data_IF_349929831450
#
_entry.id   IF_349929831450
#
_cell.length_a   1.000
_cell.length_b   1.000
_cell.length_c   1.000
_cell.angle_alpha   90.00
_cell.angle_beta   90.00
_cell.angle_gamma   90.00
#
_symmetry.space_group_name_H-M   'P 1'
#
loop_
_entity.id
_entity.type
_entity.pdbx_description
1 polymer ?
#
# COMPACT_ATOMS: atom_id res chain seq x y z
N UNK A 1 -1.85 18.81 -13.23
CA UNK A 1 -2.49 18.65 -11.83
C UNK A 1 -2.42 18.00 -11.06
N UNK A 2 -2.00 17.73 -10.14
CA UNK A 2 -1.63 16.91 -9.25
C UNK A 2 -3.13 16.35 -8.88
N UNK A 3 -3.29 15.19 -8.33
CA UNK A 3 -4.64 14.58 -7.62
C UNK A 3 -4.20 14.48 -6.57
N UNK A 4 -3.17 13.61 -6.08
CA UNK A 4 -2.80 13.61 -4.43
C UNK A 4 -2.75 14.75 -3.56
N UNK A 5 -3.40 14.77 -2.73
CA UNK A 5 -3.43 15.90 -1.59
C UNK A 5 -2.32 15.62 -0.23
N UNK A 6 -1.75 16.48 -0.42
CA UNK A 6 -0.13 16.05 0.79
C UNK A 6 -1.53 16.84 1.80
N UNK A 7 -1.44 16.24 3.14
CA UNK A 7 -2.01 16.50 4.68
C UNK A 7 -0.75 17.71 5.06
N UNK A 8 -1.72 18.78 5.46
CA UNK A 8 -0.36 19.70 6.37
C UNK A 8 -0.39 18.78 7.61
N UNK A 9 1.54 19.08 7.92
CA UNK A 9 2.32 18.63 8.66
C UNK A 9 1.55 18.94 10.42
N UNK A 10 0.84 20.28 10.11
CA UNK A 10 0.21 20.50 11.28
C UNK A 10 -1.13 19.62 11.92
N UNK A 11 -1.68 18.95 10.83
CA UNK A 11 -2.81 17.99 11.27
C UNK A 11 -2.32 16.95 12.34
N UNK A 12 -1.43 16.61 11.98
CA UNK A 12 -0.46 15.29 12.65
C UNK A 12 0.33 15.84 14.05
N UNK A 13 0.62 17.33 14.55
CA UNK A 13 1.25 17.95 15.27
C UNK A 13 0.83 17.47 17.15
N UNK A 14 -0.27 16.84 17.20
CA UNK A 14 -0.74 16.64 18.42
C UNK A 14 -1.07 15.68 18.89
N UNK A 15 -0.81 14.40 17.21
CA UNK A 15 -1.31 12.88 17.34
C UNK A 15 -0.01 12.41 17.80
N UNK A 16 -0.37 11.86 19.15
CA UNK A 16 0.62 10.56 19.73
C UNK A 16 0.52 9.50 18.36
N UNK A 17 1.36 9.24 17.91
CA UNK A 17 1.22 7.55 17.29
C UNK A 17 2.48 7.12 18.16
N UNK A 18 2.46 5.53 17.51
CA UNK A 18 3.12 4.54 17.55
C UNK A 18 4.97 5.15 17.33
N UNK A 19 5.89 5.21 18.53
CA UNK A 19 7.31 5.78 18.09
C UNK A 19 8.09 4.48 16.92
N UNK A 20 7.74 4.57 15.60
CA UNK A 20 8.09 3.87 14.75
C UNK A 20 9.64 3.97 14.57
N UNK A 21 9.75 5.32 14.77
CA UNK A 21 11.49 5.95 14.29
C UNK A 21 11.67 7.07 15.54
N UNK A 22 12.58 7.05 16.26
CA UNK A 22 12.78 7.95 17.61
C UNK A 22 12.70 9.32 16.76
N UNK A 23 13.00 9.83 15.94
CA UNK A 23 12.60 11.34 15.44
C UNK A 23 11.28 11.41 14.59
N UNK A 24 10.52 11.22 14.73
CA UNK A 24 9.10 11.57 13.84
C UNK A 24 7.87 10.86 14.65
N UNK A 25 6.97 11.96 14.70
CA UNK A 25 5.83 11.49 15.56
C UNK A 25 5.11 10.22 15.01
N UNK A 26 4.46 10.19 13.61
CA UNK A 26 4.07 9.18 12.82
C UNK A 26 4.99 8.96 11.37
N UNK A 27 4.38 7.65 10.88
CA UNK A 27 4.97 7.15 9.89
C UNK A 27 4.86 7.81 8.54
N UNK A 28 3.52 8.74 8.54
CA UNK A 28 3.46 9.81 6.92
C UNK A 28 4.24 10.67 7.50
N UNK A 29 4.69 11.54 8.39
CA UNK A 29 6.11 12.32 8.96
C UNK A 29 7.38 12.39 8.24
N UNK A 30 7.46 10.47 8.54
CA UNK A 30 8.96 10.38 8.02
C UNK A 30 9.11 9.79 6.54
N UNK A 31 7.34 9.39 6.19
CA UNK A 31 7.42 8.65 4.65
C UNK A 31 7.71 10.11 3.64
N UNK A 32 6.46 10.87 4.12
CA UNK A 32 5.72 11.68 2.99
C UNK A 32 5.68 13.05 3.53
N UNK A 33 5.71 13.38 4.20
CA UNK A 33 5.20 14.77 4.84
C UNK A 33 6.72 15.34 4.24
N UNK A 34 7.92 15.07 4.95
CA UNK A 34 9.30 15.92 4.93
C UNK A 34 9.62 16.41 3.51
N UNK A 35 9.98 17.58 3.72
CA UNK A 35 10.41 18.43 2.70
C UNK A 35 12.07 17.34 2.20
N UNK A 36 12.24 16.97 0.57
CA UNK A 36 12.79 16.42 0.33
C UNK A 36 12.18 15.24 -0.94
N UNK A 37 13.57 14.96 -1.83
CA UNK A 37 13.48 13.89 -3.29
C UNK A 37 13.26 12.90 -2.79
N UNK A 38 13.16 11.94 -1.73
CA UNK A 38 12.73 10.79 -1.23
C UNK A 38 11.09 10.69 -1.46
N UNK A 39 10.61 11.88 -0.78
CA UNK A 39 9.52 12.33 -0.16
C UNK A 39 8.63 12.15 -1.11
N UNK A 40 8.79 13.12 -2.29
CA UNK A 40 8.53 13.45 -3.42
C UNK A 40 8.23 12.01 -4.32
N UNK A 41 9.58 11.27 -3.99
CA UNK A 41 9.39 9.63 -4.89
C UNK A 41 8.51 8.64 -4.15
N UNK A 42 8.45 8.91 -3.10
CA UNK A 42 7.03 8.04 -2.75
C UNK A 42 5.91 8.33 -2.64
N UNK A 43 5.22 9.13 -2.62
CA UNK A 43 4.09 10.01 -3.04
C UNK A 43 3.86 9.65 -4.40
N UNK A 44 4.53 9.23 -5.30
CA UNK A 44 4.35 9.54 -6.75
C UNK A 44 4.09 7.73 -7.33
N UNK A 45 3.43 6.98 -6.24
CA UNK A 45 2.25 5.66 -6.27
C UNK A 45 0.84 6.22 -5.82
N UNK A 46 0.60 7.19 -4.97
CA UNK A 46 -0.26 8.04 -4.78
C UNK A 46 -1.18 8.65 -5.70
N UNK A 47 -0.53 9.54 -6.37
CA UNK A 47 -0.63 10.26 -7.58
C UNK A 47 -1.30 9.64 -8.45
N UNK A 48 -0.32 8.09 -8.66
CA UNK A 48 -0.17 7.34 -9.88
C UNK A 48 -2.15 6.34 -9.63
N UNK A 49 -2.22 5.79 -8.37
CA UNK A 49 -3.02 5.31 -8.25
C UNK A 49 -4.59 5.83 -8.76
N UNK A 50 -4.27 7.50 -8.32
CA UNK A 50 -5.63 8.31 -8.69
C UNK A 50 -5.96 8.81 -9.81
N UNK A 51 -4.45 8.86 -10.92
CA UNK A 51 -4.88 8.80 -12.30
C UNK A 51 -5.65 7.48 -12.24
N UNK A 52 -4.78 6.25 -12.58
CA UNK A 52 -5.78 5.58 -13.03
C UNK A 52 -6.99 4.95 -12.59
N UNK A 53 -7.33 5.20 -11.44
CA UNK A 53 -9.18 5.53 -11.34
C UNK A 53 -9.68 6.73 -11.09
N UNK A 54 -8.91 7.88 -11.84
CA UNK A 54 -9.76 9.02 -12.47
C UNK A 54 -11.28 9.10 -12.78
N UNK A 55 -11.32 7.89 -13.55
CA UNK A 55 -12.84 7.75 -14.25
C UNK A 55 -14.20 7.29 -13.15
N UNK A 56 -13.89 6.67 -11.90
CA UNK A 56 -14.43 6.61 -11.14
C UNK A 56 -14.46 7.69 -9.76
N UNK A 57 -13.93 9.03 -10.11
CA UNK A 57 -14.37 10.09 -9.33
C UNK A 57 -15.72 10.12 -9.20
N UNK A 58 -16.43 10.64 -7.60
CA UNK A 58 -17.59 10.60 -7.61
C UNK A 58 -18.42 9.94 -7.87
N UNK A 59 -18.60 8.71 -8.28
CA UNK A 59 -18.98 7.75 -8.50
C UNK A 59 -19.41 6.70 -7.37
N UNK A 60 -18.36 6.26 -7.03
CA UNK A 60 -18.51 5.23 -6.13
C UNK A 60 -17.83 5.64 -4.62
N UNK A 61 -17.92 3.99 -3.82
CA UNK A 61 -17.69 4.29 -2.71
C UNK A 61 -15.82 3.37 -2.62
N UNK A 62 -15.01 3.82 -2.15
CA UNK A 62 -13.61 2.93 -1.80
C UNK A 62 -12.98 2.80 -0.39
N UNK A 63 -12.31 1.38 -0.80
CA UNK A 63 -11.65 0.79 0.44
C UNK A 63 -10.33 1.62 0.29
N UNK A 64 -9.50 1.91 1.17
CA UNK A 64 -8.24 2.03 1.06
C UNK A 64 -7.64 1.04 2.42
N UNK A 65 -7.53 -0.06 2.18
CA UNK A 65 -6.45 -1.26 2.77
C UNK A 65 -5.59 -0.97 3.45
N UNK A 66 -5.05 -1.27 4.58
CA UNK A 66 -3.58 -0.90 5.41
C UNK A 66 -3.12 0.75 4.80
N UNK A 67 -4.43 1.38 5.38
CA UNK A 67 -3.88 3.03 5.04
C UNK A 67 -3.33 3.69 6.77
N UNK A 68 -2.58 3.05 7.17
CA UNK A 68 -1.45 3.78 8.31
C UNK A 68 -2.35 4.64 8.87
N UNK A 69 -1.53 5.78 8.86
CA UNK A 69 -1.66 7.29 9.74
C UNK A 69 -2.51 7.95 8.79
N UNK A 70 -3.04 7.38 8.01
CA UNK A 70 -4.21 8.01 6.63
C UNK A 70 -4.11 9.32 5.82
N UNK A 71 -2.35 8.91 5.38
CA UNK A 71 -1.79 10.21 4.45
C UNK A 71 -2.37 10.18 3.33
N UNK A 72 -3.05 8.97 2.95
CA UNK A 72 -4.05 9.00 1.53
C UNK A 72 -5.54 9.32 1.33
N UNK A 73 -6.06 9.12 2.99
CA UNK A 73 -7.24 9.47 3.17
C UNK A 73 -7.91 11.28 2.46
N UNK A 74 -7.01 12.06 3.07
CA UNK A 74 -7.71 13.18 2.26
C UNK A 74 -7.94 13.57 1.11
N UNK A 75 -6.94 12.35 -0.01
CA UNK A 75 -7.06 12.53 -1.54
C UNK A 75 -8.71 12.15 -1.64
N UNK A 76 -8.53 10.72 -1.11
CA UNK A 76 -10.11 9.58 -1.38
C UNK A 76 -11.05 10.56 -0.55
N UNK A 77 -11.36 11.14 0.20
CA UNK A 77 -12.16 12.05 0.66
C UNK A 77 -12.83 13.17 -0.40
N UNK A 78 -11.80 13.52 -0.81
CA UNK A 78 -12.03 14.58 -1.84
C UNK A 78 -12.89 13.72 -3.32
N UNK A 79 -12.47 13.02 -3.71
CA UNK A 79 -12.72 12.12 -5.21
C UNK A 79 -13.64 11.22 -4.91
N UNK A 80 -13.99 10.51 -3.63
CA UNK A 80 -15.31 9.60 -3.74
C UNK A 80 -16.01 9.61 -2.81
N UNK A 81 -17.19 9.16 -3.03
CA UNK A 81 -18.14 9.37 -2.67
C UNK A 81 -18.12 9.24 -0.84
N UNK A 82 -17.58 8.02 -0.88
CA UNK A 82 -17.39 7.13 0.38
C UNK A 82 -16.28 6.84 1.13
N UNK A 83 -15.35 6.64 2.02
CA UNK A 83 -13.92 6.24 1.88
C UNK A 83 -14.26 5.26 3.19
N UNK A 84 -13.73 4.19 3.18
CA UNK A 84 -13.34 3.19 4.57
C UNK A 84 -11.97 2.37 4.74
N UNK A 85 -10.91 3.76 5.53
CA UNK A 85 -9.65 3.24 5.33
C UNK A 85 -9.65 2.20 6.95
N UNK A 86 -9.11 0.96 6.22
CA UNK A 86 -8.98 -0.29 7.58
C UNK A 86 -7.25 -0.56 7.55
N UNK A 87 -6.58 -0.44 8.76
CA UNK A 87 -5.29 -0.91 8.96
C UNK A 87 -5.39 -1.75 10.22
N UNK A 88 -4.22 -2.63 10.59
CA UNK A 88 -4.14 -3.60 11.74
C UNK A 88 -3.64 -2.83 12.95
N UNK A 89 -3.26 -1.96 12.97
CA UNK A 89 -2.40 -1.26 13.83
C UNK A 89 -3.19 -0.77 14.69
N UNK A 90 -4.03 -0.94 16.10
CA UNK A 90 -5.14 1.03 16.40
C UNK A 90 -4.38 1.69 16.92
N UNK A 91 -3.09 2.09 17.00
CA UNK A 91 -2.85 2.91 17.21
C UNK A 91 -2.20 4.13 16.00
N UNK A 92 -2.29 3.68 14.49
CA UNK A 92 -2.91 3.86 13.61
C UNK A 92 -4.03 4.83 12.97
N UNK A 93 -5.24 3.66 13.56
CA UNK A 93 -6.30 4.27 13.48
C UNK A 93 -6.56 5.21 14.30
N UNK A 94 -5.83 5.25 15.41
CA UNK A 94 -6.20 6.59 16.37
C UNK A 94 -5.54 7.55 15.44
N UNK A 95 -4.46 7.81 15.13
CA UNK A 95 -3.96 8.79 14.66
C UNK A 95 -4.90 9.30 13.42
N UNK A 96 -5.23 8.24 12.56
CA UNK A 96 -6.16 8.33 11.48
C UNK A 96 -7.74 9.26 12.03
N UNK A 97 -8.08 8.81 13.07
CA UNK A 97 -9.63 9.51 14.06
C UNK A 97 -9.23 11.26 14.14
N UNK A 98 -7.87 11.14 14.57
CA UNK A 98 -7.63 12.75 15.18
C UNK A 98 -7.12 13.81 13.41
N UNK A 99 -6.71 12.22 12.43
CA UNK A 99 -6.68 13.40 11.09
C UNK A 99 -7.77 13.54 10.49
N UNK A 100 -8.45 12.66 10.64
CA UNK A 100 -10.16 12.39 10.13
C UNK A 100 -11.18 13.99 10.68
N UNK A 101 -11.13 13.80 11.56
CA UNK A 101 -11.73 15.21 12.84
C UNK A 101 -10.73 16.26 12.71
N UNK A 102 -9.35 16.42 12.54
CA UNK A 102 -9.10 18.18 12.05
C UNK A 102 -9.17 18.91 10.71
N UNK A 103 -9.50 17.29 9.55
CA UNK A 103 -9.50 17.83 8.28
C UNK A 103 -11.27 17.87 8.12
N UNK A 104 -11.74 17.27 8.89
CA UNK A 104 -13.22 17.71 8.26
C UNK A 104 -13.68 16.32 6.93
N UNK A 105 -12.92 15.16 7.23
CA UNK A 105 -13.47 14.61 5.91
C UNK A 105 -15.06 13.74 6.36
N UNK A 106 -15.82 14.01 6.47
CA UNK A 106 -17.32 13.81 6.86
C UNK A 106 -17.12 12.35 6.08
N UNK A 107 -17.07 11.59 4.96
CA UNK A 107 -16.85 10.59 4.47
C UNK A 107 -15.79 9.64 4.45
N UNK A 108 -15.64 9.71 5.26
CA UNK A 108 -14.41 8.62 5.94
C UNK A 108 -14.97 8.16 7.12
N UNK A 109 -14.76 6.53 6.74
CA UNK A 109 -14.77 5.91 8.18
C UNK A 109 -13.76 4.88 8.31
N UNK A 110 -13.28 4.74 9.89
CA UNK A 110 -12.46 3.89 9.95
C UNK A 110 -12.72 2.99 10.62
N UNK A 111 -11.49 1.72 10.48
CA UNK A 111 -12.04 0.20 10.82
C UNK A 111 -10.11 -0.10 11.36
N UNK A 112 -10.32 -0.49 12.53
CA UNK A 112 -9.06 -1.46 12.86
C UNK A 112 -9.52 -2.61 12.69
N UNK A 113 -8.62 -3.31 12.17
CA UNK A 113 -8.61 -4.99 11.63
C UNK A 113 -8.03 -5.77 12.73
N UNK A 114 -7.15 -5.01 13.44
CA UNK A 114 -6.53 -6.08 14.26
C UNK A 114 -7.13 -7.25 14.90
N UNK A 115 -6.25 -9.02 14.52
CA UNK A 115 -6.41 -9.96 14.55
C UNK A 115 -8.14 -10.71 13.84
N UNK A 116 -8.62 -9.48 12.73
CA UNK A 116 -9.76 -9.91 12.02
C UNK A 116 -9.49 -10.82 10.94
N UNK A 117 -10.28 -12.05 10.62
CA UNK A 117 -10.24 -12.79 9.38
C UNK A 117 -10.62 -11.44 8.10
N UNK A 118 -10.63 -11.42 6.88
CA UNK A 118 -11.40 -10.04 5.81
C UNK A 118 -12.49 -11.04 5.75
N UNK A 119 -13.26 -12.10 5.70
CA UNK A 119 -14.54 -12.11 5.64
C UNK A 119 -15.27 -11.83 6.76
N UNK A 120 -15.04 -11.63 8.12
CA UNK A 120 -15.07 -10.98 9.00
C UNK A 120 -15.62 -9.31 8.72
N UNK A 121 -14.80 -8.87 8.10
CA UNK A 121 -15.14 -7.72 7.75
C UNK A 121 -15.99 -6.65 6.77
N UNK A 122 -16.32 -7.76 6.05
CA UNK A 122 -17.01 -7.86 4.86
C UNK A 122 -18.40 -7.37 6.05
N UNK A 123 -19.47 -8.10 6.74
CA UNK A 123 -20.33 -7.85 7.41
C UNK A 123 -20.28 -6.31 8.33
N UNK A 124 -19.09 -5.90 8.49
CA UNK A 124 -19.05 -4.69 8.94
C UNK A 124 -18.80 -3.61 8.59
N UNK A 125 -18.53 -3.66 7.37
CA UNK A 125 -18.57 -2.46 5.89
C UNK A 125 -20.34 -2.73 5.01
N UNK A 126 -20.98 -3.83 4.83
CA UNK A 126 -21.82 -4.02 4.13
C UNK A 126 -22.82 -3.20 4.23
N UNK A 127 -23.01 -2.55 5.47
CA UNK A 127 -24.16 -1.49 5.86
C UNK A 127 -24.04 -0.30 5.15
N UNK A 128 -23.03 0.01 4.29
CA UNK A 128 -22.41 1.38 3.71
C UNK A 128 -22.65 1.52 2.52
N UNK A 129 -23.47 0.67 1.25
CA UNK A 129 -23.07 0.31 0.06
C UNK A 129 -22.20 -0.29 -0.36
N UNK A 130 -22.12 -0.39 -1.73
CA UNK A 130 -21.22 -0.97 -2.70
C UNK A 130 -20.18 -0.05 -2.78
N UNK A 131 -18.55 -1.09 -2.76
CA UNK A 131 -17.44 -0.57 -3.19
C UNK A 131 -16.75 -0.97 -4.26
N UNK A 132 -16.57 -0.08 -4.99
CA UNK A 132 -16.12 -0.24 -6.63
C UNK A 132 -14.23 -0.13 -6.73
N UNK A 133 -13.83 -0.02 -5.71
CA UNK A 133 -12.20 0.27 -5.78
C UNK A 133 -11.62 -0.25 -4.36
N UNK A 134 -10.61 -1.28 -4.41
CA UNK A 134 -9.79 -1.94 -3.17
C UNK A 134 -8.11 -0.70 -3.25
N UNK A 135 -8.00 0.00 -2.65
CA UNK A 135 -6.30 0.36 -2.58
C UNK A 135 -5.91 -0.50 -1.40
N UNK A 136 -4.62 -0.82 -1.98
CA UNK A 136 -3.20 -1.83 -1.03
C UNK A 136 -2.39 -1.16 -1.07
N UNK A 137 -1.61 -0.27 -0.76
CA UNK A 137 -0.99 0.51 -1.46
C UNK A 137 0.33 0.53 -0.19
N UNK A 138 1.68 0.07 -1.16
CA UNK A 138 2.90 -0.43 0.01
C UNK A 138 2.51 -1.37 1.42
N UNK A 139 1.29 -2.39 1.14
CA UNK A 139 1.00 -3.32 2.20
C UNK A 139 1.29 -4.84 1.80
N UNK A 140 1.18 -4.86 0.99
CA UNK A 140 1.08 -6.32 0.04
C UNK A 140 2.47 -7.43 0.68
N UNK A 141 3.51 -6.48 0.39
CA UNK A 141 4.99 -7.12 1.11
C UNK A 141 4.79 -7.80 2.19
N UNK A 142 4.08 -7.13 3.06
CA UNK A 142 4.30 -7.29 4.56
C UNK A 142 3.29 -8.69 5.02
N UNK A 143 2.80 -9.03 4.18
CA UNK A 143 1.54 -10.01 4.04
C UNK A 143 2.09 -11.28 3.66
N UNK A 144 1.84 -12.49 4.02
CA UNK A 144 2.21 -14.01 3.75
C UNK A 144 2.69 -14.77 4.74
N UNK A 145 2.65 -15.91 4.03
CA UNK A 145 3.79 -17.45 4.88
C UNK A 145 5.37 -17.20 4.51
N UNK A 146 6.01 -17.95 5.21
CA UNK A 146 7.49 -18.20 4.60
C UNK A 146 7.44 -19.59 3.94
N UNK A 147 6.73 -20.15 4.02
CA UNK A 147 6.72 -21.25 3.18
C UNK A 147 5.57 -21.07 1.94
N UNK A 148 4.97 -20.05 1.33
CA UNK A 148 4.18 -20.07 0.61
C UNK A 148 4.33 -18.14 0.24
N UNK A 149 5.32 -17.75 0.42
CA UNK A 149 4.99 -15.96 0.58
C UNK A 149 3.46 -16.12 -0.78
N UNK A 150 3.95 -16.00 -2.23
CA UNK A 150 3.44 -15.14 -3.41
C UNK A 150 1.87 -16.33 -3.18
N UNK A 151 1.90 -17.11 -3.07
CA UNK A 151 0.16 -17.85 -2.77
C UNK A 151 -0.26 -17.33 -1.76
N UNK A 152 0.23 -17.20 -0.52
CA UNK A 152 -1.03 -16.32 0.19
C UNK A 152 -0.60 -15.20 -0.10
N UNK A 153 -0.04 -14.48 -0.64
CA UNK A 153 0.03 -13.22 -1.07
C UNK A 153 -1.67 -12.89 -1.66
N UNK A 154 -1.35 -14.01 -2.76
CA UNK A 154 -3.19 -13.72 -3.99
C UNK A 154 -4.20 -14.42 -3.54
N UNK A 155 -3.58 -15.80 -2.25
CA UNK A 155 -4.73 -15.91 -1.69
C UNK A 155 -5.38 -14.83 -0.90
N UNK A 156 -4.29 -14.20 0.23
CA UNK A 156 -5.09 -13.25 0.46
C UNK A 156 -5.59 -11.57 -0.18
N UNK A 157 -5.02 -11.31 -2.00
CA UNK A 157 -6.27 -10.32 -2.29
C UNK A 157 -7.26 -11.29 -3.12
N UNK A 158 -7.32 -12.51 -2.83
CA UNK A 158 -8.59 -12.89 -2.86
C UNK A 158 -9.87 -12.82 -2.33
N UNK A 159 -9.32 -13.18 -0.64
CA UNK A 159 -10.10 -12.65 0.68
C UNK A 159 -10.65 -11.04 0.50
N UNK A 160 -9.62 -10.55 -0.12
CA UNK A 160 -9.85 -8.62 0.07
C UNK A 160 -10.61 -8.50 -1.45
N UNK A 161 -10.96 -8.54 -2.40
CA UNK A 161 -11.46 -8.71 -3.46
C UNK A 161 -13.35 -9.45 -3.12
N UNK A 162 -13.18 -10.07 -1.65
CA UNK A 162 -14.85 -10.30 -1.65
C UNK A 162 -15.52 -9.12 -1.05
N UNK A 163 -14.35 -8.08 -0.53
CA UNK A 163 -15.16 -6.62 0.07
C UNK A 163 -15.59 -5.51 -0.92
N UNK A 164 -15.27 -5.80 -2.48
CA UNK A 164 -15.85 -5.09 -3.41
C UNK A 164 -16.33 -5.80 -4.37
N UNK A 165 -17.46 -4.65 -5.16
CA UNK A 165 -18.37 -5.70 -6.10
C UNK A 165 -17.56 -6.55 -6.91
N UNK A 166 -18.68 -7.27 -7.76
CA UNK A 166 -18.19 -8.12 -8.83
C UNK A 166 -17.35 -7.34 -9.78
N UNK A 167 -17.81 -6.42 -9.52
CA UNK A 167 -17.41 -5.60 -11.07
C UNK A 167 -15.81 -4.53 -10.92
N UNK A 168 -15.63 -4.47 -9.37
CA UNK A 168 -14.91 -3.85 -8.48
C UNK A 168 -13.43 -4.39 -9.07
N UNK A 169 -12.47 -3.20 -8.88
CA UNK A 169 -11.03 -3.04 -9.13
C UNK A 169 -10.21 -3.31 -7.84
N UNK A 170 -8.99 -4.01 -7.93
CA UNK A 170 -8.51 -3.26 -6.52
C UNK A 170 -6.98 -2.81 -7.46
N UNK A 171 -6.15 -1.71 -6.40
CA UNK A 171 -5.08 -0.97 -6.65
C UNK A 171 -4.07 -1.20 -6.09
N UNK A 172 -3.35 -1.99 -6.77
CA UNK A 172 -1.99 -2.81 -5.66
C UNK A 172 -0.62 -1.90 -5.95
N UNK A 173 -0.15 -1.20 -4.77
CA UNK A 173 1.49 -0.49 -5.31
C UNK A 173 2.29 -1.77 -4.24
N UNK A 174 3.44 -1.69 -4.76
CA UNK A 174 4.75 -2.83 -4.44
C UNK A 174 6.23 -2.30 -4.84
N UNK A 175 7.00 -2.44 -3.80
CA UNK A 175 8.52 -2.15 -4.07
C UNK A 175 9.03 -2.50 -4.99
N UNK A 176 9.72 -1.82 -5.96
CA UNK A 176 10.64 -2.19 -7.01
C UNK A 176 11.76 -3.18 -5.99
N UNK A 177 12.04 -4.70 -5.90
CA UNK A 177 13.24 -5.04 -4.98
C UNK A 177 14.27 -5.74 -6.23
N UNK A 178 13.92 -5.85 -7.48
CA UNK A 178 15.09 -6.33 -7.93
C UNK A 178 14.95 -5.72 -9.13
N UNK A 179 16.05 -6.04 -10.28
CA UNK A 179 16.57 -5.38 -11.23
C UNK A 179 16.90 -3.95 -11.07
N UNK A 180 17.22 -3.26 -12.66
CA UNK A 180 18.78 -2.16 -12.19
C UNK A 180 17.52 -1.03 -11.61
N UNK A 181 16.93 -0.87 -11.24
CA UNK A 181 15.96 0.37 -10.42
C UNK A 181 16.33 -0.37 -8.85
N UNK A 182 16.65 -1.44 -8.96
CA UNK A 182 17.13 -1.72 -7.13
C UNK A 182 18.75 -1.45 -7.06
N UNK A 183 19.20 -1.49 -7.48
CA UNK A 183 20.30 -1.06 -7.91
C UNK A 183 20.89 -0.26 -7.58
N UNK A 184 20.28 0.75 -9.08
CA UNK A 184 20.41 2.37 -8.35
C UNK A 184 19.58 2.69 -6.88
N UNK A 185 19.27 2.43 -6.66
CA UNK A 185 18.10 2.64 -5.22
C UNK A 185 19.10 2.30 -4.29
N UNK A 186 20.02 1.22 -4.52
CA UNK A 186 21.08 0.57 -3.02
C UNK A 186 22.13 1.41 -3.60
N UNK A 187 22.66 1.91 -4.37
CA UNK A 187 23.95 2.59 -4.82
C UNK A 187 23.59 3.66 -3.85
N UNK A 188 22.36 4.82 -4.08
CA UNK A 188 22.21 6.31 -3.50
C UNK A 188 21.57 6.05 -2.67
N UNK A 189 21.62 5.05 -1.43
CA UNK A 189 21.47 4.70 0.05
C UNK A 189 22.32 4.65 0.21
N UNK A 190 23.56 4.11 -0.24
CA UNK A 190 24.81 3.82 0.59
C UNK A 190 25.65 5.05 0.25
N UNK A 191 25.41 6.00 -0.54
CA UNK A 191 26.03 7.31 -1.48
C UNK A 191 25.81 8.07 0.08
N UNK A 192 24.40 8.18 -0.13
CA UNK A 192 23.72 9.43 1.07
C UNK A 192 24.13 8.40 2.47
N UNK A 193 24.41 7.63 2.86
CA UNK A 193 24.45 7.07 4.21
C UNK A 193 23.08 6.42 5.05
N UNK A 194 22.07 6.63 4.40
CA UNK A 194 20.76 6.08 4.63
C UNK A 194 20.52 4.67 5.20
N UNK A 195 19.32 4.15 6.15
CA UNK A 195 19.52 2.71 6.81
C UNK A 195 19.32 2.28 5.43
N UNK A 196 19.65 0.65 5.47
CA UNK A 196 19.30 -0.07 4.64
C UNK A 196 19.22 -1.27 5.45
N UNK A 197 18.21 -2.72 4.70
CA UNK A 197 18.54 -3.33 4.77
C UNK A 197 19.86 -4.01 4.89
N UNK A 198 19.90 -5.08 5.76
CA UNK A 198 20.98 -6.24 5.89
C UNK A 198 20.95 -7.02 4.61
N UNK A 199 21.69 -6.62 3.36
CA UNK A 199 22.06 -7.32 2.25
C UNK A 199 23.43 -7.23 1.77
N UNK A 200 24.05 -8.73 2.09
CA UNK A 200 25.49 -8.73 0.80
C UNK A 200 25.59 -8.21 -0.46
N UNK A 201 26.90 -8.04 -0.48
CA UNK A 201 26.58 -7.59 -2.37
C UNK A 201 26.44 -8.51 -3.21
N UNK A 202 26.55 -9.55 -3.01
CA UNK A 202 26.43 -10.68 -3.75
C UNK A 202 24.76 -10.68 -3.99
N UNK A 203 23.67 -10.66 -2.75
CA UNK A 203 22.06 -10.67 -2.81
C UNK A 203 21.80 -9.81 -3.71
N UNK A 204 23.02 -8.08 -3.33
CA UNK A 204 22.29 -7.18 -4.09
C UNK A 204 22.15 -7.31 -6.03
N UNK A 205 23.59 -8.06 -6.41
CA UNK A 205 23.92 -8.54 -7.38
C UNK A 205 23.24 -9.38 -8.03
N UNK A 206 22.67 -10.37 -7.38
CA UNK A 206 21.63 -11.91 -7.82
C UNK A 206 20.36 -11.16 -7.79
N UNK A 207 19.42 -10.35 -6.76
CA UNK A 207 18.57 -9.63 -7.28
C UNK A 207 18.72 -8.53 -8.41
N UNK A 208 19.68 -7.82 -8.62
CA UNK A 208 20.02 -7.16 -9.50
C UNK A 208 19.99 -7.45 -10.80
N UNK A 209 20.48 -8.61 -11.36
CA UNK A 209 20.83 -9.16 -12.38
C UNK A 209 20.38 -9.98 -12.73
N UNK A 210 19.38 -10.88 -11.95
CA UNK A 210 19.32 -12.38 -11.78
C UNK A 210 17.36 -12.34 -11.86
N UNK A 211 17.17 -11.15 -11.01
CA UNK A 211 16.25 -11.31 -10.58
C UNK A 211 15.62 -12.56 -9.34
N UNK A 212 17.42 -12.80 -8.98
CA UNK A 212 16.52 -13.74 -8.05
C UNK A 212 17.11 -13.14 -6.34
N UNK A 213 16.00 -13.60 -5.44
CA UNK A 213 15.36 -12.82 -3.92
C UNK A 213 15.46 -14.52 -3.52
N UNK A 214 15.70 -15.50 -3.95
CA UNK A 214 15.56 -16.64 -3.08
C UNK A 214 16.13 -16.92 -1.69
N UNK A 215 17.53 -16.28 -1.71
CA UNK A 215 18.14 -16.56 -0.23
C UNK A 215 17.73 -15.06 0.68
N UNK A 216 17.18 -14.20 -0.11
CA UNK A 216 16.26 -12.85 0.49
C UNK A 216 14.80 -13.64 1.59
N UNK A 217 14.60 -14.03 0.84
CA UNK A 217 12.78 -14.36 0.93
C UNK A 217 12.84 -15.52 1.87
N UNK A 218 13.93 -16.24 2.46
CA UNK A 218 14.89 -17.09 3.19
C UNK A 218 13.90 -16.53 4.53
N UNK A 219 14.68 -15.18 4.66
CA UNK A 219 14.72 -14.74 5.92
C UNK A 219 13.71 -13.11 5.91
N UNK A 220 12.69 -13.28 4.89
CA UNK A 220 11.39 -12.53 4.77
C UNK A 220 10.94 -12.70 6.42
N UNK A 221 10.63 -10.86 6.83
CA UNK A 221 10.19 -10.90 8.16
C UNK A 221 9.08 -10.14 8.11
N UNK A 222 8.07 -9.91 7.64
CA UNK A 222 7.00 -8.92 7.48
C UNK A 222 7.64 -7.52 6.72
N UNK A 223 8.87 -7.91 6.41
CA UNK A 223 9.29 -6.28 5.85
C UNK A 223 9.00 -6.40 4.03
N UNK A 224 9.97 -5.52 3.68
CA UNK A 224 10.20 -5.33 2.11
C UNK A 224 11.33 -6.22 1.92
N UNK A 225 12.04 -7.09 2.49
CA UNK A 225 13.62 -8.11 2.33
C UNK A 225 12.98 -9.00 1.38
N UNK A 226 13.86 -8.90 0.32
CA UNK A 226 13.32 -10.42 -0.71
C UNK A 226 11.91 -10.14 -1.60
N UNK A 227 11.39 -8.89 -0.95
CA UNK A 227 10.23 -8.83 -2.15
C UNK A 227 10.42 -8.97 -3.77
N UNK A 228 10.00 -9.90 -4.73
CA UNK A 228 9.95 -9.83 -5.96
C UNK A 228 8.48 -9.82 -6.84
N UNK A 229 8.70 -8.04 -7.03
CA UNK A 229 7.07 -8.11 -7.82
C UNK A 229 7.36 -9.24 -9.57
N UNK A 230 8.37 -9.05 -10.08
CA UNK A 230 8.57 -10.41 -11.10
C UNK A 230 7.02 -11.72 -10.64
N UNK A 231 8.03 -11.84 -9.74
CA UNK A 231 7.27 -13.43 -9.25
C UNK A 231 6.13 -12.90 -8.69
N UNK A 232 5.50 -12.40 -7.81
CA UNK A 232 3.97 -11.86 -7.86
C UNK A 232 3.53 -11.82 -8.77
N UNK A 233 3.64 -11.01 -10.09
CA UNK A 233 3.12 -11.53 -11.56
C UNK A 233 2.71 -12.54 -11.95
N UNK A 234 3.61 -13.11 -11.92
CA UNK A 234 3.35 -15.09 -11.97
C UNK A 234 2.07 -15.27 -11.68
N UNK A 235 2.10 -14.99 -10.36
CA UNK A 235 0.95 -15.54 -9.20
C UNK A 235 -0.11 -14.90 -9.62
N UNK A 236 -0.35 -13.58 -9.49
CA UNK A 236 -1.35 -12.30 -10.03
C UNK A 236 -2.33 -12.82 -11.15
N UNK A 237 -1.25 -13.12 -12.18
CA UNK A 237 -1.65 -13.33 -13.62
C UNK A 237 -2.52 -15.24 -13.22
N UNK A 238 -2.38 -15.74 -12.51
CA UNK A 238 -3.15 -16.69 -12.59
C UNK A 238 -4.89 -16.95 -11.84
N UNK A 239 -4.80 -16.22 -11.02
CA UNK A 239 -6.06 -15.74 -10.19
C UNK A 239 -7.01 -14.52 -10.84
N UNK A 240 -6.14 -13.08 -10.97
CA UNK A 240 -6.31 -12.17 -11.32
C UNK A 240 -6.15 -11.44 -12.81
N UNK A 241 -6.88 -11.14 -13.57
CA UNK A 241 -6.55 -10.49 -14.81
C UNK A 241 -5.68 -8.86 -14.66
N UNK A 242 -4.48 -8.35 -14.94
CA UNK A 242 -3.34 -7.58 -14.91
C UNK A 242 -4.52 -6.16 -16.09
N UNK A 243 -5.03 -5.46 -15.64
CA UNK A 243 -5.75 -4.47 -16.42
C UNK A 243 -4.75 -3.50 -16.95
N UNK A 244 -3.83 -3.10 -15.47
CA UNK A 244 -2.82 -2.02 -16.00
C UNK A 244 -1.26 -2.47 -15.12
N UNK A 245 -0.39 -2.36 -15.73
CA UNK A 245 1.07 -2.52 -14.81
C UNK A 245 1.27 -0.87 -15.39
N UNK A 246 1.99 -0.42 -14.06
CA UNK A 246 2.63 0.66 -14.47
C UNK A 246 3.97 1.02 -13.08
N UNK A 247 5.20 1.09 -14.07
CA UNK A 247 6.82 1.19 -12.90
C UNK A 247 6.48 2.61 -13.05
N UNK A 248 7.18 3.06 -11.67
CA UNK A 248 7.39 4.39 -11.03
C UNK A 248 8.28 4.69 -10.37
N UNK A 249 9.92 4.09 -10.55
CA UNK A 249 10.57 4.15 -10.50
C UNK A 249 11.46 3.34 -9.33
N UNK A 250 10.73 3.15 -8.08
CA UNK A 250 10.83 2.37 -7.13
C UNK A 250 9.77 1.41 -6.93
N UNK A 251 8.69 1.38 -7.31
CA UNK A 251 7.63 0.85 -6.90
C UNK A 251 7.13 0.37 -8.67
N UNK A 252 6.19 -0.37 -8.58
CA UNK A 252 5.27 -0.96 -9.26
C UNK A 252 3.47 -1.02 -9.28
N UNK A 253 2.82 -0.14 -9.67
CA UNK A 253 1.57 -0.35 -9.54
C UNK A 253 0.47 -0.72 -10.61
N UNK A 254 -0.24 -2.02 -9.79
CA UNK A 254 -1.34 -2.62 -10.77
C UNK A 254 -2.52 -1.82 -10.87
N UNK A 255 -3.22 -2.20 -11.34
CA UNK A 255 -4.97 -2.24 -11.55
C UNK A 255 -5.38 -3.86 -11.91
N UNK A 256 -5.74 -4.29 -11.26
CA UNK A 256 -6.36 -5.68 -11.02
C UNK A 256 -7.85 -6.29 -10.85
N UNK A 257 -8.39 -7.25 -11.57
CA UNK A 257 -9.91 -7.42 -11.86
C UNK A 257 -9.73 -9.25 -11.04
N UNK A 258 -10.11 -9.93 -10.48
CA UNK A 258 -10.53 -11.38 -10.36
C UNK A 258 -10.77 -12.11 -11.55
N UNK A 259 -10.09 -13.38 -11.95
CA UNK A 259 -10.76 -13.68 -13.33
C UNK A 259 -12.11 -14.60 -12.94
N UNK A 260 -12.20 -14.96 -11.53
CA UNK A 260 -13.69 -15.71 -11.52
C UNK A 260 -14.63 -14.57 -10.55
N UNK A 261 -15.45 -14.10 -10.54
CA UNK A 261 -16.61 -13.58 -9.40
C UNK A 261 -16.22 -14.47 -8.45
N UNK A 262 -16.11 -14.18 -7.15
CA UNK A 262 -15.45 -14.14 -6.37
C UNK A 262 -17.37 -14.67 -5.40
N UNK A 263 -17.67 -16.25 -5.16
CA UNK A 263 -18.88 -16.08 -4.80
C UNK A 263 -19.35 -16.15 -3.47
#
# INVERSE_FOLDING_TARGET
MSYFIKPPMEAYDTLEGPNYFLQYRTYSEYNYLRPGFFSLVKIRHFETALRLTKTYFRRCSVIDFGCADGVFLPSLSKYFNGVVGIDRNPGSIKICEGLVSRLSLDNVKLMCNDGLPVHDLRSRISGEGSYQILYLLETLEHVGDKGSLYQSRVDFLRDLATLIDEDGIMVISVPTMVGLAFLLQRIGLGLLKLPRDQMTLGEILKASFLNNTTDLEKRWDQTHLGFNHRKLEKFLGKAFQILVRKDIFFQVVYVVKPRTPIR
#
